data_IF_076333538105
#
_entry.id   IF_076333538105
#
_cell.length_a   1.000
_cell.length_b   1.000
_cell.length_c   1.000
_cell.angle_alpha   90.00
_cell.angle_beta   90.00
_cell.angle_gamma   90.00
#
_symmetry.space_group_name_H-M   'P 1'
#
loop_
_entity.id
_entity.type
_entity.pdbx_description
1 polymer ?
#
# COMPACT_ATOMS: atom_id res chain seq x y z
N UNK A 1 -14.47 -3.17 10.79
CA UNK A 1 -14.37 -1.72 10.60
C UNK A 1 -15.73 -1.32 10.45
N UNK A 2 -16.29 -1.47 8.81
CA UNK A 2 -16.73 -0.81 8.36
C UNK A 2 -18.72 -0.98 9.33
N UNK A 3 -19.30 -2.20 9.47
CA UNK A 3 -20.07 -2.26 10.78
C UNK A 3 -19.87 -1.55 11.66
N UNK A 4 -18.56 -1.24 12.50
CA UNK A 4 -18.24 -0.95 14.02
C UNK A 4 -18.44 0.98 13.48
N UNK A 5 -17.80 1.13 12.37
CA UNK A 5 -17.56 2.95 12.15
C UNK A 5 -18.56 3.45 11.87
N UNK A 6 -19.42 2.62 10.76
CA UNK A 6 -20.06 3.02 9.31
C UNK A 6 -19.63 4.21 8.65
N UNK A 7 -18.05 3.75 8.83
CA UNK A 7 -17.81 4.00 7.43
C UNK A 7 -17.78 2.88 5.93
N UNK A 8 -17.63 3.37 4.96
CA UNK A 8 -17.16 2.55 3.84
C UNK A 8 -15.81 1.97 3.51
N UNK A 9 -15.71 0.71 3.75
CA UNK A 9 -14.82 0.03 3.45
C UNK A 9 -14.11 0.00 1.48
N UNK A 10 -12.79 0.78 1.24
CA UNK A 10 -12.59 -0.07 -0.20
C UNK A 10 -10.92 -0.58 -0.16
N UNK A 11 -11.30 -0.95 -1.13
CA UNK A 11 -9.78 -1.62 -2.07
C UNK A 11 -9.33 -1.32 -3.19
N UNK A 12 -7.92 -1.41 -2.77
CA UNK A 12 -7.24 -1.67 -4.53
C UNK A 12 -7.46 -3.31 -4.92
N UNK A 13 -7.19 -3.96 -6.02
CA UNK A 13 -7.35 -5.05 -6.60
C UNK A 13 -6.13 -4.42 -7.66
N UNK A 14 -5.54 -5.35 -8.28
CA UNK A 14 -5.10 -5.23 -9.51
C UNK A 14 -5.69 -6.19 -10.34
N UNK A 15 -5.83 -6.24 -12.21
CA UNK A 15 -6.34 -6.92 -12.51
C UNK A 15 -5.92 -7.89 -12.99
N UNK A 16 -4.59 -8.87 -12.81
CA UNK A 16 -4.23 -10.21 -12.45
C UNK A 16 -4.86 -10.85 -11.48
N UNK A 17 -5.27 -10.36 -10.49
CA UNK A 17 -6.11 -10.68 -9.71
C UNK A 17 -7.26 -11.15 -9.55
N UNK A 18 -8.50 -10.03 -10.15
CA UNK A 18 -9.61 -10.20 -10.46
C UNK A 18 -9.55 -10.89 -11.56
N UNK A 19 -8.74 -11.08 -12.83
CA UNK A 19 -9.11 -12.13 -13.47
C UNK A 19 -8.51 -13.54 -13.30
N UNK A 20 -8.31 -13.89 -12.29
CA UNK A 20 -7.71 -15.32 -11.95
C UNK A 20 -8.62 -15.69 -10.89
N UNK A 21 -8.79 -17.27 -10.73
CA UNK A 21 -9.19 -17.29 -9.71
C UNK A 21 -8.46 -18.53 -9.20
N UNK A 22 -9.01 -19.13 -7.79
CA UNK A 22 -8.00 -20.25 -6.85
C UNK A 22 -8.86 -20.52 -5.74
N UNK A 23 -8.97 -21.78 -5.81
CA UNK A 23 -9.46 -22.43 -4.50
C UNK A 23 -9.00 -22.20 -3.17
N UNK A 24 -9.25 -21.67 -2.43
CA UNK A 24 -8.45 -21.45 -1.03
C UNK A 24 -9.18 -21.51 0.33
N UNK A 25 -8.43 -22.57 1.42
CA UNK A 25 -9.21 -22.60 2.66
C UNK A 25 -9.02 -21.41 3.49
N UNK A 26 -10.15 -20.87 3.29
CA UNK A 26 -11.06 -19.93 4.65
C UNK A 26 -10.93 -20.29 6.12
N UNK A 27 -9.43 -19.59 6.46
CA UNK A 27 -10.01 -19.36 8.30
C UNK A 27 -10.84 -19.16 8.62
N UNK A 28 -11.63 -19.60 10.05
CA UNK A 28 -13.05 -19.14 10.63
C UNK A 28 -12.54 -17.24 10.80
N UNK A 29 -13.62 -16.32 10.39
CA UNK A 29 -13.54 -15.19 11.14
C UNK A 29 -13.18 -15.17 12.49
N UNK A 30 -12.12 -14.30 12.36
CA UNK A 30 -11.66 -13.92 13.64
C UNK A 30 -12.37 -12.94 14.64
N UNK A 31 -13.12 -13.34 15.42
CA UNK A 31 -13.24 -12.27 16.71
C UNK A 31 -13.17 -11.31 16.77
N UNK A 32 -13.57 -9.93 16.59
CA UNK A 32 -13.33 -8.44 16.64
C UNK A 32 -13.45 -7.77 18.04
N UNK A 33 -12.61 -7.33 18.55
CA UNK A 33 -12.85 -6.79 19.72
C UNK A 33 -13.36 -5.32 18.97
N UNK A 34 -14.41 -5.11 20.08
CA UNK A 34 -15.37 -3.49 19.58
C UNK A 34 -15.15 -2.21 21.00
N UNK A 35 -14.02 -1.50 20.67
CA UNK A 35 -14.35 -0.67 21.65
C UNK A 35 -15.30 0.21 22.22
N UNK A 36 -15.66 0.67 23.21
CA UNK A 36 -16.19 1.94 23.35
C UNK A 36 -16.30 2.79 22.17
N UNK A 37 -17.57 3.17 21.27
CA UNK A 37 -17.28 4.09 20.31
C UNK A 37 -17.72 5.57 21.52
N UNK A 38 -17.44 6.40 20.74
CA UNK A 38 -17.35 8.06 21.27
C UNK A 38 -19.09 8.07 21.32
N UNK A 39 -19.40 8.96 22.34
CA UNK A 39 -20.92 9.29 22.43
C UNK A 39 -21.37 10.00 21.56
N UNK A 40 -22.25 9.90 20.22
CA UNK A 40 -22.62 10.51 19.26
C UNK A 40 -24.54 10.77 19.72
N UNK A 41 -24.81 11.57 19.33
CA UNK A 41 -26.05 12.46 20.27
C UNK A 41 -27.17 11.33 19.10
N UNK A 42 -26.58 10.60 17.65
CA UNK A 42 -27.80 9.70 16.81
C UNK A 42 -26.96 8.90 16.02
N UNK A 43 -26.04 8.10 16.65
CA UNK A 43 -25.22 6.84 16.20
C UNK A 43 -24.60 7.48 15.26
N UNK A 44 -23.81 6.22 14.78
CA UNK A 44 -22.67 6.61 13.42
C UNK A 44 -23.19 6.37 12.47
N UNK A 45 -24.01 5.41 11.89
CA UNK A 45 -24.87 4.70 10.57
C UNK A 45 -25.65 6.04 9.46
N UNK A 46 -25.44 6.05 8.38
CA UNK A 46 -26.33 6.91 7.95
C UNK A 46 -27.77 6.23 7.65
N UNK A 47 -29.11 7.15 8.19
CA UNK A 47 -29.88 6.95 8.08
C UNK A 47 -31.15 8.16 7.14
N UNK A 48 -32.09 7.99 7.10
CA UNK A 48 -32.95 8.99 6.49
C UNK A 48 -34.20 9.42 7.27
N UNK A 49 -34.54 10.53 7.15
CA UNK A 49 -33.70 11.57 6.30
C UNK A 49 -32.38 12.25 7.28
N UNK A 50 -31.24 12.60 6.61
CA UNK A 50 -30.36 13.38 7.13
C UNK A 50 -30.02 14.51 6.62
N UNK A 51 -30.49 15.80 7.29
CA UNK A 51 -30.57 17.27 6.71
C UNK A 51 -29.25 17.51 6.51
N UNK A 52 -28.69 17.83 5.31
CA UNK A 52 -27.38 18.68 5.07
C UNK A 52 -26.98 19.38 6.73
N UNK A 53 -25.70 19.65 7.36
CA UNK A 53 -25.49 20.61 8.41
C UNK A 53 -24.29 20.04 9.51
N UNK A 54 -24.18 20.37 10.41
CA UNK A 54 -23.04 20.29 11.21
C UNK A 54 -22.66 19.17 11.56
N UNK A 55 -24.17 18.81 11.81
CA UNK A 55 -23.81 17.17 12.66
C UNK A 55 -23.81 16.01 11.34
N UNK A 56 -23.94 16.40 10.30
CA UNK A 56 -23.30 15.89 9.49
C UNK A 56 -21.62 15.68 9.52
N UNK A 57 -21.03 16.50 9.61
CA UNK A 57 -19.13 16.65 9.94
C UNK A 57 -18.80 16.21 11.15
N UNK A 58 -19.55 16.25 11.84
CA UNK A 58 -19.26 15.90 13.39
C UNK A 58 -19.56 14.59 13.28
N UNK A 59 -20.29 13.82 12.48
CA UNK A 59 -20.62 12.38 12.79
C UNK A 59 -19.91 11.79 11.65
N UNK A 60 -18.96 12.38 10.51
CA UNK A 60 -17.95 11.99 9.96
C UNK A 60 -16.37 12.00 10.90
N UNK A 61 -16.43 13.12 11.60
CA UNK A 61 -14.88 13.29 12.19
C UNK A 61 -15.28 11.54 13.63
N UNK A 62 -16.61 11.59 14.27
CA UNK A 62 -16.91 10.38 14.93
C UNK A 62 -16.89 9.22 14.25
N UNK A 63 -16.83 9.19 12.90
CA UNK A 63 -16.67 7.60 12.29
C UNK A 63 -15.56 7.67 11.98
N UNK A 64 -14.67 8.31 11.78
CA UNK A 64 -12.96 8.45 11.36
C UNK A 64 -12.62 8.01 12.74
N UNK A 65 -13.11 8.59 14.01
CA UNK A 65 -12.38 7.92 15.64
C UNK A 65 -12.69 6.94 15.84
N UNK A 66 -13.89 6.60 15.71
CA UNK A 66 -14.55 5.02 15.72
C UNK A 66 -13.74 3.83 14.62
N UNK A 67 -13.24 4.39 13.15
CA UNK A 67 -12.21 3.42 12.82
C UNK A 67 -11.16 3.77 13.28
N UNK A 68 -10.25 4.37 13.67
CA UNK A 68 -8.86 4.62 14.39
C UNK A 68 -9.03 3.89 15.94
N UNK A 69 -10.28 3.80 16.64
CA UNK A 69 -10.09 3.14 17.89
C UNK A 69 -10.19 0.97 17.17
N UNK A 70 -11.03 1.26 16.09
CA UNK A 70 -11.02 -0.22 16.03
C UNK A 70 -10.13 -0.65 15.07
N UNK A 71 -9.13 0.11 14.43
CA UNK A 71 -7.66 -0.38 14.00
C UNK A 71 -6.47 -0.43 14.99
N UNK A 72 -6.66 0.48 16.07
CA UNK A 72 -5.93 0.32 17.41
C UNK A 72 -6.31 -1.30 18.39
N UNK A 73 -7.75 -1.32 18.40
CA UNK A 73 -8.39 -2.65 19.09
C UNK A 73 -8.08 -3.82 18.17
N UNK A 74 -7.74 -3.79 17.01
CA UNK A 74 -7.55 -4.87 15.94
C UNK A 74 -6.51 -4.59 14.63
N UNK A 75 -5.13 -4.77 15.49
CA UNK A 75 -4.38 -4.48 14.33
C UNK A 75 -4.38 -5.06 12.96
N UNK A 76 -4.85 -4.07 12.05
CA UNK A 76 -4.50 -5.00 10.37
C UNK A 76 -3.30 -4.79 9.86
N UNK A 77 -2.42 -3.84 10.07
CA UNK A 77 -0.86 -3.40 9.94
C UNK A 77 0.13 -4.61 10.76
N UNK A 78 1.32 -5.05 10.10
CA UNK A 78 2.12 -5.95 10.14
C UNK A 78 3.78 -5.55 10.69
N UNK A 79 4.07 -5.32 11.66
CA UNK A 79 5.38 -5.99 11.61
C UNK A 79 6.03 -7.35 11.15
N UNK A 80 6.74 -7.59 10.34
CA UNK A 80 7.54 -8.38 9.17
C UNK A 80 8.56 -9.12 10.28
N UNK A 81 9.07 -8.76 10.56
CA UNK A 81 10.67 -9.42 11.47
C UNK A 81 10.90 -9.51 12.91
N UNK A 82 9.92 -7.83 13.54
CA UNK A 82 10.08 -7.84 14.95
C UNK A 82 11.41 -7.28 15.21
N UNK A 83 12.02 -6.48 14.58
CA UNK A 83 13.47 -6.32 15.01
C UNK A 83 13.70 -4.88 15.18
N UNK A 84 13.79 -5.39 16.83
CA UNK A 84 13.75 -4.36 17.63
C UNK A 84 14.99 -2.98 17.91
N UNK A 85 16.23 -3.65 17.25
CA UNK A 85 17.75 -3.28 16.84
C UNK A 85 17.57 -2.75 15.86
N UNK A 86 16.81 -2.14 15.23
CA UNK A 86 16.76 -2.21 13.47
C UNK A 86 16.22 -0.50 13.10
N UNK A 87 17.78 0.25 12.77
CA UNK A 87 17.94 1.23 12.55
C UNK A 87 17.56 1.79 11.28
N UNK A 88 16.66 0.47 9.56
CA UNK A 88 16.75 1.05 8.74
C UNK A 88 15.00 0.58 8.54
N UNK A 89 14.41 0.95 8.51
CA UNK A 89 13.00 0.91 8.58
C UNK A 89 11.99 0.97 7.03
N UNK A 90 11.81 -0.39 6.35
CA UNK A 90 10.96 -0.29 4.95
C UNK A 90 9.15 -0.28 5.68
N UNK A 91 8.51 0.57 5.23
CA UNK A 91 7.15 1.04 5.70
C UNK A 91 6.72 0.27 4.08
N UNK A 92 5.40 -0.69 3.46
CA UNK A 92 4.91 -1.14 2.35
C UNK A 92 3.69 -1.33 2.37
N UNK A 93 3.14 -1.18 1.08
CA UNK A 93 1.55 -1.38 1.08
C UNK A 93 1.01 -1.84 -0.07
N UNK A 94 0.27 -2.82 -0.22
CA UNK A 94 -0.52 -3.40 -1.01
C UNK A 94 0.35 -4.31 -1.93
N UNK A 95 0.49 -4.76 -3.57
CA UNK A 95 1.11 -5.15 -4.10
C UNK A 95 2.58 -4.65 -4.00
N UNK A 96 3.20 -3.53 -3.81
CA UNK A 96 4.28 -3.07 -3.51
C UNK A 96 5.06 -4.40 -2.44
N UNK A 97 4.65 -4.92 -1.54
CA UNK A 97 4.89 -5.36 -0.54
C UNK A 97 5.38 -6.56 -0.87
N UNK A 98 4.87 -7.23 -2.29
CA UNK A 98 5.58 -8.55 -2.48
C UNK A 98 6.00 -8.20 -3.90
N UNK A 99 6.77 -7.26 -4.54
CA UNK A 99 7.75 -6.41 -5.06
C UNK A 99 8.89 -6.36 -3.88
N UNK A 100 8.77 -6.14 -3.06
CA UNK A 100 9.83 -5.43 -2.11
C UNK A 100 10.54 -6.85 -1.35
N UNK A 101 9.55 -7.81 -0.92
CA UNK A 101 9.78 -9.12 -0.40
C UNK A 101 10.82 -9.95 -1.76
N UNK A 102 10.21 -9.88 -2.60
CA UNK A 102 10.79 -10.64 -4.02
C UNK A 102 12.17 -9.58 -4.29
N UNK A 103 12.19 -8.57 -4.39
CA UNK A 103 13.61 -7.58 -4.34
C UNK A 103 14.37 -7.81 -3.46
N UNK A 104 14.11 -8.01 -1.84
CA UNK A 104 15.10 -8.40 -1.14
C UNK A 104 15.95 -9.61 -0.88
N UNK A 105 14.78 -10.98 -1.56
CA UNK A 105 15.08 -12.09 -1.45
C UNK A 105 16.61 -12.01 -2.69
N UNK A 106 16.11 -11.23 -3.84
CA UNK A 106 16.76 -11.84 -5.10
C UNK A 106 18.55 -11.47 -4.60
N UNK A 107 18.66 -10.05 -3.99
CA UNK A 107 19.98 -9.99 -3.17
C UNK A 107 20.37 -10.48 -1.66
N UNK A 108 19.63 -11.79 -1.56
CA UNK A 108 19.87 -12.69 -0.34
C UNK A 108 19.88 -11.81 1.11
N UNK A 109 18.37 -11.01 0.97
CA UNK A 109 17.74 -10.44 2.36
C UNK A 109 16.82 -11.38 3.15
N UNK A 110 16.71 -12.51 3.78
CA UNK A 110 16.10 -13.39 4.08
C UNK A 110 15.37 -12.59 5.61
N UNK A 111 14.99 -13.20 6.63
CA UNK A 111 14.50 -12.62 7.68
C UNK A 111 15.71 -12.81 8.38
N UNK A 112 16.76 -13.95 7.95
CA UNK A 112 17.76 -13.91 9.51
C UNK A 112 19.07 -12.52 9.21
N UNK A 113 18.96 -12.21 7.58
CA UNK A 113 20.21 -11.03 7.31
C UNK A 113 19.24 -9.61 7.79
N UNK A 114 18.24 -9.42 7.28
CA UNK A 114 17.30 -8.22 7.77
C UNK A 114 17.53 -8.29 9.47
N UNK A 115 17.53 -8.97 10.13
CA UNK A 115 17.78 -9.33 11.47
C UNK A 115 19.59 -8.76 11.52
N UNK A 116 20.44 -9.48 10.96
CA UNK A 116 21.58 -8.88 11.23
C UNK A 116 22.18 -7.60 10.64
N UNK A 117 21.42 -6.80 9.54
CA UNK A 117 21.79 -5.78 8.96
C UNK A 117 21.10 -4.72 9.45
N UNK A 118 20.10 -4.77 10.36
CA UNK A 118 19.13 -4.04 11.12
C UNK A 118 17.94 -3.25 10.77
N UNK A 119 17.20 -4.03 10.17
CA UNK A 119 16.27 -3.72 8.69
C UNK A 119 15.19 -4.68 9.57
N UNK A 120 14.17 -3.89 9.17
CA UNK A 120 12.78 -4.31 9.81
C UNK A 120 11.54 -3.80 8.82
N UNK A 121 10.20 -4.37 8.24
CA UNK A 121 9.53 -4.08 7.64
C UNK A 121 8.09 -4.06 8.33
N UNK A 122 6.88 -2.65 8.00
CA UNK A 122 5.92 -2.56 8.70
C UNK A 122 5.20 -2.81 7.43
N UNK A 123 4.22 -3.46 7.35
CA UNK A 123 3.55 -3.74 5.93
C UNK A 123 1.90 -3.33 6.57
N UNK A 124 1.56 -2.20 5.95
CA UNK A 124 0.17 -1.51 6.02
C UNK A 124 -0.66 -2.34 5.28
N UNK A 125 -1.63 -2.60 6.26
CA UNK A 125 -2.80 -2.75 6.04
C UNK A 125 -4.54 -1.95 5.86
N UNK A 126 -4.33 -1.33 6.84
CA UNK A 126 -4.88 0.07 7.24
C UNK A 126 -4.58 1.66 5.87
N UNK A 127 -4.88 1.65 5.01
CA UNK A 127 -4.10 2.76 3.64
C UNK A 127 -4.44 4.06 4.92
N UNK A 128 -5.54 4.25 4.95
CA UNK A 128 -6.39 5.47 5.43
C UNK A 128 -7.67 5.37 5.93
N UNK A 129 -7.59 6.11 7.40
CA UNK A 129 -6.68 6.87 7.76
C UNK A 129 -5.88 6.15 8.50
N UNK A 130 -4.61 5.88 8.08
CA UNK A 130 -3.40 5.26 8.91
C UNK A 130 -3.64 4.85 10.35
N UNK A 131 -3.50 3.88 10.73
CA UNK A 131 -3.31 3.35 12.14
C UNK A 131 -2.04 4.26 12.87
N UNK A 132 -1.79 5.29 13.80
CA UNK A 132 -0.61 6.09 14.14
C UNK A 132 -0.11 5.43 15.47
N UNK A 133 -0.92 4.75 16.22
CA UNK A 133 0.08 4.69 17.30
C UNK A 133 1.19 3.08 16.82
N UNK A 134 0.83 2.56 15.94
CA UNK A 134 1.69 1.38 15.58
C UNK A 134 2.33 1.68 14.51
N UNK A 135 2.21 2.33 13.46
CA UNK A 135 3.05 3.36 12.71
C UNK A 135 3.74 4.27 13.78
N UNK A 136 3.77 5.24 14.08
CA UNK A 136 4.89 5.72 15.06
C UNK A 136 5.91 5.11 16.20
N UNK A 137 5.24 3.81 16.72
CA UNK A 137 6.26 2.91 17.58
C UNK A 137 6.99 2.44 16.81
N UNK A 138 6.80 1.91 15.16
CA UNK A 138 7.60 1.29 14.05
C UNK A 138 8.55 1.91 13.93
N UNK A 139 8.34 3.48 13.76
CA UNK A 139 9.09 4.46 12.98
C UNK A 139 10.04 5.34 13.93
N UNK A 140 9.62 4.43 15.23
CA UNK A 140 10.76 5.39 16.65
C UNK A 140 12.01 4.91 16.57
N UNK A 141 12.79 5.92 16.58
CA UNK A 141 14.26 5.74 16.53
C UNK A 141 14.99 5.28 15.65
N UNK A 142 14.45 5.00 14.46
CA UNK A 142 14.74 4.78 13.31
C UNK A 142 15.80 6.03 12.55
N UNK A 143 17.05 5.50 11.73
CA UNK A 143 17.62 5.98 11.10
C UNK A 143 16.83 6.58 9.95
N UNK A 144 16.47 5.89 9.45
CA UNK A 144 15.61 6.04 8.11
C UNK A 144 14.51 5.22 7.67
N UNK A 145 13.58 5.77 7.13
CA UNK A 145 12.42 5.20 6.84
C UNK A 145 11.72 5.53 5.45
N UNK A 146 11.94 4.30 4.64
CA UNK A 146 11.80 3.83 3.40
C UNK A 146 10.49 3.90 2.77
N UNK A 147 10.01 4.25 2.20
CA UNK A 147 8.03 4.07 1.87
C UNK A 147 8.33 3.38 0.42
N UNK A 148 7.25 2.33 0.83
CA UNK A 148 7.35 1.56 -0.49
C UNK A 148 6.03 1.53 -1.04
N UNK A 149 5.54 2.21 -1.90
CA UNK A 149 3.62 2.31 -2.75
C UNK A 149 4.09 2.29 -3.68
N UNK A 150 2.80 2.08 -4.13
CA UNK A 150 2.45 2.05 -5.94
C UNK A 150 1.52 3.56 -6.28
N UNK A 151 2.19 4.46 -7.33
CA UNK A 151 1.45 5.28 -7.92
C UNK A 151 1.72 6.68 -7.16
N UNK A 152 0.60 7.35 -6.51
CA UNK A 152 1.38 9.01 -5.74
C UNK A 152 1.16 8.49 -4.54
N UNK A 153 1.97 9.13 -3.54
CA UNK A 153 1.92 9.12 -2.20
C UNK A 153 1.37 8.79 -1.18
N UNK A 154 0.31 7.43 -0.72
CA UNK A 154 -0.73 8.32 0.23
C UNK A 154 -0.39 7.98 1.56
N UNK A 155 0.42 6.85 1.43
CA UNK A 155 1.09 6.58 2.63
C UNK A 155 2.21 7.25 3.26
N UNK A 156 3.23 7.57 2.50
CA UNK A 156 4.29 8.41 2.50
C UNK A 156 3.78 9.87 2.89
N UNK A 157 2.92 11.05 2.52
CA UNK A 157 2.26 12.12 2.86
C UNK A 157 1.71 12.04 4.56
N UNK A 158 1.04 10.53 4.72
CA UNK A 158 0.33 10.38 6.34
C UNK A 158 1.77 10.10 7.28
N UNK A 159 2.46 9.71 6.66
CA UNK A 159 3.84 9.15 7.37
C UNK A 159 4.83 10.53 7.99
N UNK A 160 4.92 11.12 6.59
CA UNK A 160 5.70 12.67 7.03
C UNK A 160 4.85 13.65 7.42
N UNK A 161 3.52 13.51 8.04
CA UNK A 161 2.95 14.16 8.51
C UNK A 161 2.83 13.55 9.97
N UNK A 162 2.91 12.09 10.12
CA UNK A 162 2.98 11.40 11.52
C UNK A 162 4.27 12.01 12.32
N UNK A 163 5.40 12.06 11.41
CA UNK A 163 6.85 12.03 12.15
C UNK A 163 6.68 13.60 12.61
N UNK A 164 6.42 14.23 11.76
CA UNK A 164 6.42 16.09 12.26
C UNK A 164 5.84 16.34 13.88
N UNK A 165 4.85 15.14 14.53
CA UNK A 165 4.81 14.66 15.88
C UNK A 165 5.10 14.06 16.68
N UNK A 166 5.95 13.37 16.48
CA UNK A 166 6.80 12.53 17.26
C UNK A 166 7.58 12.77 18.33
N UNK A 167 8.69 14.32 17.28
CA UNK A 167 9.54 14.79 18.30
C UNK A 167 10.61 13.90 18.40
N UNK A 168 11.40 14.08 19.59
CA UNK A 168 12.78 12.95 19.59
C UNK A 168 12.72 12.01 18.88
N UNK A 169 11.86 10.85 18.78
CA UNK A 169 11.45 9.80 17.96
C UNK A 169 11.15 9.50 16.98
N UNK A 170 11.13 11.04 16.20
CA UNK A 170 11.00 10.94 14.76
C UNK A 170 12.16 10.12 14.13
N UNK A 171 11.75 9.64 12.82
CA UNK A 171 12.82 8.74 12.27
C UNK A 171 13.86 9.99 11.48
N UNK A 172 15.22 9.71 11.49
CA UNK A 172 16.15 11.13 11.04
C UNK A 172 16.24 11.39 9.59
N UNK A 173 15.42 10.76 8.71
CA UNK A 173 14.90 10.37 7.35
C UNK A 173 14.09 9.91 7.47
N UNK A 174 13.25 10.36 6.12
CA UNK A 174 11.89 9.85 5.21
C UNK A 174 12.13 9.44 3.96
N UNK A 175 12.50 8.85 2.98
CA UNK A 175 12.20 8.60 1.62
C UNK A 175 10.99 7.31 1.26
N UNK A 176 11.10 7.56 -0.27
CA UNK A 176 10.09 7.12 -0.87
C UNK A 176 9.64 7.70 -2.33
N UNK A 177 9.28 8.11 -2.54
CA UNK A 177 8.62 8.97 -3.77
C UNK A 177 9.96 10.03 -4.22
N UNK A 178 10.69 10.66 -3.07
CA UNK A 178 11.57 11.26 -2.95
C UNK A 178 12.68 10.53 -2.11
N UNK A 179 13.93 10.56 -2.62
CA UNK A 179 15.09 10.50 -1.82
C UNK A 179 15.80 11.09 -1.32
N UNK A 180 17.24 11.48 -0.69
CA UNK A 180 17.66 12.15 -0.23
C UNK A 180 17.90 13.06 -0.76
N UNK A 181 18.08 14.17 -0.20
CA UNK A 181 18.20 15.84 -1.00
C UNK A 181 17.12 15.97 -1.74
N UNK A 182 16.06 15.69 -1.39
CA UNK A 182 14.60 15.43 -2.41
C UNK A 182 14.89 15.07 -3.91
N UNK A 183 15.68 14.37 -4.61
CA UNK A 183 15.54 13.71 -5.51
C UNK A 183 14.55 12.68 -6.02
N UNK A 184 13.69 12.54 -6.98
CA UNK A 184 12.74 11.48 -6.91
C UNK A 184 13.70 10.04 -7.22
N UNK A 185 12.90 9.34 -5.95
CA UNK A 185 13.09 8.06 -6.26
C UNK A 185 12.17 6.76 -6.53
N UNK A 186 11.37 6.46 -5.67
CA UNK A 186 10.46 5.56 -6.23
C UNK A 186 9.39 6.23 -7.20
N UNK A 187 9.40 5.80 -8.49
CA UNK A 187 8.37 6.52 -9.61
C UNK A 187 7.04 6.73 -9.15
N UNK A 188 6.04 7.23 -9.54
CA UNK A 188 4.44 7.85 -9.65
C UNK A 188 3.43 7.14 -10.66
N UNK A 189 4.77 7.38 -11.55
CA UNK A 189 4.36 6.83 -12.70
C UNK A 189 4.42 5.25 -13.40
N UNK A 190 4.03 4.57 -14.25
CA UNK A 190 4.08 3.10 -14.65
C UNK A 190 3.69 2.16 -13.43
N UNK A 191 3.58 0.95 -13.61
CA UNK A 191 3.58 -0.12 -12.25
C UNK A 191 5.16 -0.34 -11.84
N UNK A 192 4.84 -0.52 -10.30
CA UNK A 192 5.73 -1.18 -9.85
C UNK A 192 6.32 -2.37 -10.04
N UNK A 193 7.76 -2.90 -10.06
CA UNK A 193 8.11 -4.23 -9.68
C UNK A 193 9.41 -4.08 -9.41
N UNK A 194 9.72 -6.01 -8.69
CA UNK A 194 10.74 -6.00 -8.38
C UNK A 194 12.57 -5.59 -9.22
N UNK A 195 12.30 -5.56 -10.35
CA UNK A 195 13.55 -5.66 -10.91
C UNK A 195 13.93 -3.84 -11.00
N UNK A 196 12.38 -3.03 -10.88
CA UNK A 196 12.93 -1.39 -11.00
C UNK A 196 12.74 -0.88 -9.52
N UNK A 197 12.43 -1.71 -8.60
CA UNK A 197 12.33 -1.38 -6.97
C UNK A 197 13.54 -1.92 -6.65
N UNK A 198 14.49 -2.66 -6.97
CA UNK A 198 15.76 -3.39 -6.68
C UNK A 198 17.17 -2.22 -6.27
N UNK A 199 17.46 -1.77 -7.69
CA UNK A 199 18.26 -1.05 -7.18
C UNK A 199 18.11 0.28 -6.32
N UNK A 200 17.02 0.94 -6.16
CA UNK A 200 16.71 2.01 -5.52
C UNK A 200 16.52 1.83 -4.43
N UNK A 201 16.02 0.28 -4.00
CA UNK A 201 16.25 -0.40 -2.51
C UNK A 201 17.61 -0.31 -1.64
N UNK A 202 18.44 -1.11 -2.93
CA UNK A 202 20.15 -1.25 -2.68
C UNK A 202 20.71 -0.20 -2.34
N UNK A 203 20.49 0.83 -2.96
CA UNK A 203 21.11 2.65 -2.84
C UNK A 203 20.47 2.76 -1.25
N UNK A 204 18.83 2.50 -0.92
CA UNK A 204 18.98 3.24 0.73
C UNK A 204 19.81 2.03 1.41
N UNK A 205 19.57 0.67 1.03
CA UNK A 205 20.60 0.05 2.09
C UNK A 205 22.21 0.60 2.40
N UNK A 206 22.90 0.45 1.08
CA UNK A 206 23.64 0.72 1.25
C UNK A 206 24.55 1.97 2.01
N UNK A 207 23.45 2.61 2.25
CA UNK A 207 23.61 3.94 2.67
C UNK A 207 23.50 3.68 4.57
N UNK A 208 22.57 2.69 4.64
CA UNK A 208 22.25 2.32 6.46
C UNK A 208 22.79 0.99 6.70
N UNK A 209 23.33 0.11 5.62
CA UNK A 209 23.74 -1.14 5.90
C UNK A 209 25.10 -1.47 5.55
N UNK A 210 25.88 -1.51 6.77
CA UNK A 210 27.54 -1.35 6.37
C UNK A 210 28.18 -2.72 5.85
N UNK A 211 29.03 -3.31 5.01
CA UNK A 211 29.98 -4.04 4.92
C UNK A 211 28.98 -5.21 3.77
N UNK A 212 28.15 -5.13 2.93
CA UNK A 212 27.33 -5.74 2.11
C UNK A 212 27.13 -5.79 0.66
N UNK A 213 27.51 -4.16 -0.14
CA UNK A 213 27.65 -3.98 -1.29
C UNK A 213 25.98 -4.46 -1.80
N UNK A 214 25.05 -4.16 -1.50
CA UNK A 214 23.38 -4.18 -2.21
C UNK A 214 23.74 -3.65 -3.43
N UNK A 215 24.27 -2.74 -3.76
CA UNK A 215 24.49 -1.52 -5.44
C UNK A 215 25.20 -2.71 -6.11
N UNK A 216 25.82 -3.31 -5.87
CA UNK A 216 26.90 -4.34 -6.84
C UNK A 216 25.87 -5.82 -6.91
N UNK A 217 25.18 -5.94 -5.86
CA UNK A 217 24.60 -7.60 -5.97
C UNK A 217 23.15 -7.06 -7.03
N UNK A 218 22.81 -6.12 -6.79
CA UNK A 218 21.42 -5.25 -7.46
C UNK A 218 22.31 -5.61 -9.32
N UNK A 219 23.01 -4.85 -9.05
CA UNK A 219 23.78 -3.99 -10.80
C UNK A 219 23.84 -5.44 -11.17
N UNK A 220 23.76 -6.61 -10.71
CA UNK A 220 24.67 -8.17 -10.89
C UNK A 220 23.33 -8.65 -11.85
N UNK A 221 22.14 -8.34 -11.41
CA UNK A 221 20.82 -8.67 -10.73
C UNK A 221 19.86 -7.99 -12.53
N UNK A 222 20.23 -6.70 -12.14
CA UNK A 222 19.53 -5.76 -13.12
C UNK A 222 19.89 -5.53 -14.65
N UNK A 223 19.29 -6.36 -15.62
CA UNK A 223 20.03 -5.53 -16.94
C UNK A 223 20.37 -4.19 -16.72
N UNK A 224 21.41 -3.87 -17.90
CA UNK A 224 21.28 -2.60 -18.05
C UNK A 224 20.16 -1.78 -18.87
N UNK A 225 19.44 -0.79 -18.53
CA UNK A 225 18.68 0.11 -19.20
C UNK A 225 18.82 0.22 -20.31
N UNK A 226 18.07 -1.00 -21.07
CA UNK A 226 17.69 -1.36 -22.74
C UNK A 226 16.42 -0.13 -23.05
N UNK A 227 16.97 0.87 -23.66
CA UNK A 227 15.60 1.30 -24.25
C UNK A 227 14.66 1.33 -24.60
N UNK A 228 13.97 -0.30 -24.78
CA UNK A 228 13.22 -0.39 -25.25
C UNK A 228 12.59 -2.09 -24.21
N UNK A 229 12.59 -1.99 -23.00
CA UNK A 229 11.22 -3.00 -22.17
C UNK A 229 10.23 -2.44 -21.65
N UNK A 230 9.78 -1.68 -22.87
CA UNK A 230 7.76 -1.41 -22.49
C UNK A 230 7.73 -3.39 -23.38
N UNK A 231 7.09 -3.50 -22.05
CA UNK A 231 6.26 -4.81 -22.50
C UNK A 231 5.13 -4.38 -23.65
N UNK A 232 5.68 -5.33 -25.03
CA UNK A 232 4.59 -5.06 -25.82
C UNK A 232 3.31 -4.88 -25.30
N UNK A 233 2.76 -3.76 -25.24
CA UNK A 233 1.12 -3.66 -25.07
C UNK A 233 0.48 -4.69 -25.14
N UNK A 234 -0.07 -5.99 -24.33
CA UNK A 234 -0.91 -6.98 -24.81
C UNK A 234 -2.09 -6.09 -25.28
N UNK A 235 -1.78 -6.44 -27.01
CA UNK A 235 -3.32 -5.81 -27.16
C UNK A 235 -4.58 -6.29 -27.42
N UNK A 236 -4.88 -6.38 -26.01
CA UNK A 236 -5.77 -6.39 -25.51
C UNK A 236 -7.10 -6.37 -26.47
N UNK A 237 -7.85 -7.13 -27.52
CA UNK A 237 -8.64 -6.82 -28.16
C UNK A 237 -9.68 -6.06 -27.82
N UNK A 238 -10.77 -5.46 -27.70
CA UNK A 238 -11.45 -4.74 -26.60
C UNK A 238 -12.68 -5.96 -26.97
N UNK A 239 -12.98 -6.69 -25.29
CA UNK A 239 -13.97 -8.07 -25.45
C UNK A 239 -14.89 -7.44 -24.11
N UNK A 240 -16.23 -7.66 -24.41
CA UNK A 240 -17.15 -7.80 -23.33
C UNK A 240 -16.67 -8.91 -22.67
N UNK A 241 -16.94 -8.73 -21.12
CA UNK A 241 -16.97 -9.92 -20.67
C UNK A 241 -17.44 -11.34 -20.59
N UNK A 242 -16.68 -12.28 -20.79
CA UNK A 242 -16.98 -13.91 -21.10
C UNK A 242 -18.18 -14.40 -20.68
N UNK A 243 -19.28 -14.11 -21.26
CA UNK A 243 -20.68 -15.29 -21.08
C UNK A 243 -21.48 -13.68 -20.98
N UNK A 244 -21.29 -12.34 -21.25
CA UNK A 244 -22.40 -11.37 -21.55
C UNK A 244 -23.32 -11.67 -22.48
N UNK A 245 -24.01 -11.05 -22.82
CA UNK A 245 -24.94 -10.99 -24.07
C UNK A 245 -25.06 -10.03 -25.13
N UNK A 246 -23.97 -8.91 -24.22
CA UNK A 246 -23.81 -7.57 -24.78
C UNK A 246 -22.33 -8.21 -26.15
N UNK A 247 -22.14 -9.63 -25.75
CA UNK A 247 -21.07 -9.66 -26.74
C UNK A 247 -21.30 -10.13 -28.61
N UNK A 248 -23.16 -10.07 -28.00
CA UNK A 248 -23.24 -9.86 -29.35
C UNK A 248 -23.97 -8.69 -29.84
N UNK A 249 -23.71 -7.50 -29.49
CA UNK A 249 -24.26 -6.06 -29.68
C UNK A 249 -22.97 -5.37 -30.63
N UNK A 250 -21.83 -6.09 -30.70
CA UNK A 250 -20.48 -6.10 -31.64
C UNK A 250 -20.67 -6.35 -32.95
N UNK A 251 -21.92 -7.36 -33.09
CA UNK A 251 -22.34 -7.72 -34.09
C UNK A 251 -22.76 -6.59 -35.46
N UNK A 252 -22.36 -5.72 -36.36
CA UNK A 252 -23.58 -4.74 -36.67
C UNK A 252 -23.50 -5.49 -38.32
N UNK A 253 -23.97 -4.71 -38.75
CA UNK A 253 -24.42 -4.75 -40.04
C UNK A 253 -23.11 -4.46 -41.10
N UNK A 254 -23.18 -5.01 -42.37
CA UNK A 254 -22.03 -4.30 -43.64
C UNK A 254 -22.05 -3.20 -43.63
N UNK A 255 -21.44 -2.14 -43.42
CA UNK A 255 -21.25 -0.44 -43.66
C UNK A 255 -21.96 -0.04 -42.17
N UNK A 256 -22.05 -0.47 -41.47
CA UNK A 256 -22.01 -0.16 -40.00
C UNK A 256 -21.39 0.21 -38.90
N UNK A 257 -20.83 1.03 -37.83
CA UNK A 257 -19.86 0.99 -37.06
C UNK A 257 -20.56 1.12 -35.64
N UNK A 258 -19.68 0.30 -34.78
CA UNK A 258 -20.53 0.28 -33.21
C UNK A 258 -18.96 0.81 -32.44
N UNK A 259 -19.30 1.97 -31.80
CA UNK A 259 -18.43 2.38 -30.76
C UNK A 259 -18.19 1.80 -29.24
N UNK A 260 -17.41 0.93 -28.73
CA UNK A 260 -17.52 0.58 -27.15
C UNK A 260 -17.67 2.15 -26.47
N UNK A 261 -18.99 2.21 -25.63
CA UNK A 261 -19.10 3.13 -24.42
C UNK A 261 -18.10 2.58 -23.53
N UNK A 262 -17.43 3.78 -23.30
CA UNK A 262 -16.66 3.15 -21.40
C UNK A 262 -18.24 3.76 -20.03
N UNK A 263 -19.24 2.72 -20.10
CA UNK A 263 -19.89 2.82 -19.29
C UNK A 263 -20.71 1.51 -19.18
N UNK A 264 -20.38 0.65 -17.75
CA UNK A 264 -21.00 0.18 -16.59
C UNK A 264 -22.23 1.33 -15.98
N UNK A 265 -23.41 1.23 -16.21
CA UNK A 265 -24.57 2.01 -16.04
C UNK A 265 -23.89 3.67 -15.61
#
# INVERSE_FOLDING_TARGET
MSRYSGLWGGFKSVSELIEAGQTVDLAPLPDFEKPALPPTTDGLHVRWPDAPGLHLEERMEAKLAAAAAFALANPIDRVIHGNTAARMGIITVGKAHGDLMEALRLIGLDADACRRFGIDIYKVGLVWPIEQTGAAAFMNGKAEILVVEEKRGIVEEQIRALATRMGSGAPGLITGKTGAHNHPLIPTAGELAPDTLLPLVAERLDANCDGADFCGRAARLTPPPTGSNSPAFSQRTPHFCSGCPHNTSTRVPEGSEALAGIGWH
#
